data_IF_988319282343
#
_entry.id   IF_988319282343
#
_cell.length_a   1.000
_cell.length_b   1.000
_cell.length_c   1.000
_cell.angle_alpha   90.00
_cell.angle_beta   90.00
_cell.angle_gamma   90.00
#
_symmetry.space_group_name_H-M   'P 1'
#
loop_
_entity.id
_entity.type
_entity.pdbx_description
1 polymer ?
#
# COMPACT_ATOMS: atom_id res chain seq x y z
N UNK A 1 32.94 -33.18 93.77
CA UNK A 1 33.60 -32.27 94.25
C UNK A 1 33.49 -31.37 95.09
N UNK A 2 34.66 -30.62 95.66
CA UNK A 2 34.08 -30.24 97.34
C UNK A 2 34.56 -28.68 96.63
N UNK A 3 33.53 -27.62 96.31
CA UNK A 3 33.57 -26.05 96.86
C UNK A 3 33.78 -25.64 98.03
N UNK A 4 35.03 -25.34 98.69
CA UNK A 4 35.22 -24.41 99.72
C UNK A 4 35.32 -23.02 99.74
N UNK A 5 33.87 -22.41 99.74
CA UNK A 5 33.88 -21.02 99.95
C UNK A 5 34.70 -20.11 101.43
N UNK A 6 35.49 -19.64 100.93
CA UNK A 6 36.09 -18.84 101.62
C UNK A 6 35.80 -17.48 101.67
N UNK A 7 34.74 -17.11 103.01
CA UNK A 7 34.37 -15.21 103.21
C UNK A 7 35.64 -14.95 103.65
N UNK A 8 35.53 -13.53 103.72
CA UNK A 8 36.99 -12.95 104.64
C UNK A 8 36.10 -12.20 105.79
N UNK A 9 34.44 -12.75 105.63
CA UNK A 9 33.50 -11.65 106.39
C UNK A 9 32.95 -12.74 107.87
N UNK A 10 33.12 -13.50 107.83
CA UNK A 10 32.45 -14.15 108.53
C UNK A 10 33.76 -15.80 108.72
N UNK A 11 34.07 -16.07 109.97
CA UNK A 11 35.02 -17.29 110.04
C UNK A 11 34.64 -18.32 110.76
N UNK A 12 33.62 -19.25 109.73
CA UNK A 12 33.01 -19.98 109.04
C UNK A 12 33.30 -20.61 107.82
N UNK A 13 33.69 -21.54 107.81
CA UNK A 13 33.84 -22.44 106.37
C UNK A 13 33.06 -23.05 106.00
N UNK A 14 32.10 -22.54 105.22
CA UNK A 14 30.68 -23.87 104.52
C UNK A 14 31.04 -24.50 103.54
N UNK A 15 31.53 -25.83 103.90
CA UNK A 15 31.61 -26.89 102.73
C UNK A 15 30.46 -27.28 102.20
N UNK A 16 30.18 -26.84 100.80
CA UNK A 16 29.15 -27.28 100.03
C UNK A 16 29.30 -28.27 99.21
N UNK A 17 29.08 -29.74 99.64
CA UNK A 17 29.29 -30.81 98.86
C UNK A 17 28.26 -30.99 97.30
N UNK A 18 28.58 -30.70 96.39
CA UNK A 18 28.52 -30.81 95.29
C UNK A 18 28.60 -32.22 94.68
N UNK A 19 26.89 -32.88 94.96
CA UNK A 19 26.71 -34.42 94.10
C UNK A 19 26.63 -34.33 92.91
N UNK A 20 27.13 -34.84 92.12
CA UNK A 20 26.88 -35.14 90.62
C UNK A 20 25.47 -34.68 90.38
N UNK A 21 24.13 -35.51 91.20
CA UNK A 21 23.08 -34.96 91.28
C UNK A 21 23.08 -33.63 90.96
N UNK A 22 23.53 -32.45 92.05
CA UNK A 22 23.45 -31.19 91.82
C UNK A 22 23.81 -30.41 90.65
N UNK A 23 24.98 -31.20 89.82
CA UNK A 23 25.57 -30.61 88.82
C UNK A 23 24.74 -31.17 87.49
N UNK A 24 24.10 -32.49 87.36
CA UNK A 24 23.32 -32.49 86.58
C UNK A 24 21.84 -31.49 86.92
N UNK A 25 21.23 -31.13 87.71
CA UNK A 25 20.16 -30.53 88.09
C UNK A 25 20.48 -29.06 87.48
N UNK A 26 21.81 -28.70 88.01
CA UNK A 26 21.97 -27.05 87.36
C UNK A 26 22.05 -27.14 86.69
N UNK A 27 22.39 -28.09 85.25
CA UNK A 27 22.76 -27.93 83.82
C UNK A 27 21.22 -28.23 83.36
N UNK A 28 20.72 -29.13 83.55
CA UNK A 28 19.40 -28.81 83.29
C UNK A 28 18.56 -27.89 83.78
N UNK A 29 18.28 -27.31 84.83
CA UNK A 29 17.89 -25.33 85.01
C UNK A 29 19.11 -24.81 83.97
N UNK A 30 19.46 -24.98 83.87
CA UNK A 30 20.34 -23.64 82.90
C UNK A 30 19.93 -24.02 81.83
N UNK A 31 19.61 -25.23 80.91
CA UNK A 31 19.07 -25.93 79.85
C UNK A 31 17.79 -25.42 79.54
N UNK A 32 16.69 -25.68 80.56
CA UNK A 32 15.61 -25.00 80.38
C UNK A 32 14.95 -23.49 81.05
N UNK A 33 16.02 -22.96 81.18
CA UNK A 33 16.08 -21.19 81.31
C UNK A 33 16.50 -20.78 80.07
N UNK A 34 17.69 -21.35 79.12
CA UNK A 34 17.82 -20.82 77.84
C UNK A 34 16.38 -21.34 77.06
N UNK A 35 15.82 -22.33 77.07
CA UNK A 35 14.79 -22.38 76.03
C UNK A 35 13.75 -21.69 76.65
N UNK A 36 13.00 -21.70 77.66
CA UNK A 36 12.22 -20.46 78.44
C UNK A 36 12.42 -19.02 78.02
N UNK A 37 13.51 -18.59 77.83
CA UNK A 37 14.07 -17.28 77.33
C UNK A 37 14.01 -16.72 75.74
N UNK A 38 14.42 -18.22 75.28
CA UNK A 38 14.13 -18.10 73.71
C UNK A 38 12.55 -18.30 73.10
N UNK A 39 12.17 -19.04 74.19
CA UNK A 39 10.18 -19.38 73.77
C UNK A 39 9.43 -17.51 73.85
N UNK A 40 10.24 -17.32 75.04
CA UNK A 40 9.65 -15.92 75.76
C UNK A 40 10.25 -15.10 74.81
N UNK A 41 11.35 -14.84 74.00
CA UNK A 41 11.64 -13.59 73.11
C UNK A 41 11.17 -13.77 71.76
N UNK A 42 10.82 -15.86 71.53
CA UNK A 42 10.05 -15.77 70.01
C UNK A 42 8.52 -15.11 70.24
N UNK A 43 8.01 -15.30 71.80
CA UNK A 43 6.74 -15.00 71.41
C UNK A 43 6.56 -13.59 71.47
N UNK A 44 7.11 -12.57 72.63
CA UNK A 44 7.46 -11.20 72.14
C UNK A 44 7.52 -11.15 71.27
N UNK A 45 8.77 -11.26 70.10
CA UNK A 45 9.07 -11.64 68.74
C UNK A 45 7.42 -11.28 67.57
N UNK A 46 7.03 -12.46 68.33
CA UNK A 46 5.78 -12.62 67.27
C UNK A 46 4.38 -11.59 67.59
N UNK A 47 4.18 -11.48 69.05
CA UNK A 47 3.32 -10.29 69.75
C UNK A 47 3.82 -8.83 69.15
N UNK A 48 4.49 -8.54 69.51
CA UNK A 48 5.57 -7.15 68.80
C UNK A 48 6.02 -7.35 67.49
N UNK A 49 6.24 -8.51 66.72
CA UNK A 49 5.97 -8.05 65.29
C UNK A 49 5.26 -7.41 64.54
N UNK A 50 3.87 -8.04 64.70
CA UNK A 50 2.58 -6.59 64.49
C UNK A 50 2.20 -5.25 64.97
N UNK A 51 3.12 -5.18 66.30
CA UNK A 51 3.06 -3.67 66.52
C UNK A 51 4.02 -2.57 66.27
N UNK A 52 5.76 -3.32 66.16
CA UNK A 52 6.42 -2.95 65.78
C UNK A 52 6.55 -2.08 64.57
N UNK A 53 5.50 -1.16 64.29
CA UNK A 53 5.60 -0.40 62.96
C UNK A 53 6.91 0.04 62.59
N UNK A 54 8.07 -0.39 61.93
CA UNK A 54 9.71 0.23 61.92
C UNK A 54 9.09 0.78 60.68
N UNK A 55 9.35 2.03 60.91
CA UNK A 55 9.16 3.09 59.57
C UNK A 55 9.70 2.85 58.49
N UNK A 56 11.52 2.54 58.95
CA UNK A 56 12.24 2.10 57.76
C UNK A 56 11.39 1.28 56.89
N UNK A 57 11.29 -0.23 57.30
CA UNK A 57 10.58 -1.18 56.49
C UNK A 57 9.50 -0.96 55.73
N UNK A 58 8.39 -0.37 56.36
CA UNK A 58 7.20 0.75 55.63
C UNK A 58 7.88 1.40 55.00
N UNK A 59 9.09 2.42 54.79
CA UNK A 59 9.18 2.82 53.56
C UNK A 59 9.75 2.58 52.54
N UNK A 60 10.43 1.32 52.74
CA UNK A 60 11.13 0.46 51.83
C UNK A 60 10.09 -0.80 50.99
N UNK A 61 9.42 -1.01 51.44
CA UNK A 61 8.25 -1.96 50.93
C UNK A 61 7.53 -0.79 50.27
N UNK A 62 6.99 0.45 51.01
CA UNK A 62 6.53 1.24 49.84
C UNK A 62 7.14 2.00 48.51
N UNK A 63 8.15 2.31 48.90
CA UNK A 63 9.43 2.77 47.74
C UNK A 63 9.39 1.58 47.05
N UNK A 64 9.65 0.38 46.94
CA UNK A 64 9.38 -0.52 46.29
C UNK A 64 8.25 -1.06 45.52
N UNK A 65 6.86 -1.19 46.39
CA UNK A 65 5.50 -0.72 45.31
C UNK A 65 5.60 0.29 44.70
N UNK A 66 5.75 1.64 44.63
CA UNK A 66 5.77 2.76 44.15
C UNK A 66 7.14 2.50 42.85
N UNK A 67 8.25 1.66 43.01
CA UNK A 67 8.86 1.84 41.84
C UNK A 67 8.32 0.68 40.88
N UNK A 68 7.42 -0.94 41.17
CA UNK A 68 7.03 -1.43 40.67
C UNK A 68 5.89 -1.04 39.96
N UNK A 69 5.27 -0.32 40.84
CA UNK A 69 3.81 0.20 39.67
C UNK A 69 3.98 1.40 39.13
N UNK A 70 5.21 1.94 38.86
CA UNK A 70 5.89 3.12 38.07
C UNK A 70 6.15 2.75 37.15
N UNK A 71 7.32 1.07 37.01
CA UNK A 71 7.52 -0.02 36.03
C UNK A 71 6.37 0.03 35.21
N UNK A 72 5.36 -0.56 35.92
CA UNK A 72 3.97 -1.26 35.34
C UNK A 72 3.35 -0.18 34.30
N UNK A 73 3.46 1.16 35.19
CA UNK A 73 2.86 2.14 34.25
C UNK A 73 3.92 2.58 32.91
N UNK A 74 5.08 3.05 33.36
CA UNK A 74 5.51 3.07 31.97
C UNK A 74 5.90 1.47 30.80
N UNK A 75 5.78 0.54 31.27
CA UNK A 75 5.60 -0.61 30.63
C UNK A 75 4.03 -0.34 29.83
N UNK A 76 3.06 -0.26 30.55
CA UNK A 76 1.28 0.18 29.76
C UNK A 76 1.57 1.38 28.76
N UNK A 77 2.13 2.33 29.08
CA UNK A 77 1.73 4.10 28.39
C UNK A 77 2.95 3.43 27.43
N UNK A 78 4.28 2.91 27.46
CA UNK A 78 4.72 2.62 26.21
C UNK A 78 4.59 1.22 25.19
N UNK A 79 3.65 0.56 25.80
CA UNK A 79 2.34 -0.76 25.14
C UNK A 79 1.81 0.55 23.93
N UNK A 80 0.90 1.16 24.88
CA UNK A 80 -0.24 2.08 24.32
C UNK A 80 0.15 2.99 23.14
N UNK A 81 1.54 3.93 23.84
CA UNK A 81 1.94 4.53 22.63
C UNK A 81 2.45 3.94 21.26
N UNK A 82 3.10 2.70 21.35
CA UNK A 82 3.94 1.80 20.30
C UNK A 82 2.47 1.60 19.58
N UNK A 83 1.37 0.68 20.19
CA UNK A 83 0.06 0.50 19.40
C UNK A 83 -1.08 1.42 18.27
N UNK A 84 -0.51 2.98 19.48
CA UNK A 84 -1.12 4.33 18.84
C UNK A 84 -0.65 4.56 17.51
N UNK A 85 0.79 4.63 17.26
CA UNK A 85 1.48 4.66 16.26
C UNK A 85 1.59 3.87 15.09
N UNK A 86 1.02 2.95 15.46
CA UNK A 86 0.97 1.14 14.38
C UNK A 86 -0.50 1.17 13.85
N UNK A 87 -1.82 2.40 14.69
CA UNK A 87 -2.67 2.19 14.38
C UNK A 87 -2.93 3.47 13.29
N UNK A 88 -1.85 4.92 13.74
CA UNK A 88 -2.16 5.93 12.59
C UNK A 88 -1.60 5.42 11.49
N UNK A 89 -0.27 4.50 11.57
CA UNK A 89 0.11 3.87 10.29
C UNK A 89 -0.72 2.93 9.68
N UNK A 90 -1.11 2.31 10.20
CA UNK A 90 -2.30 1.44 9.19
C UNK A 90 -3.52 2.76 8.92
N UNK A 91 -3.67 3.75 9.37
CA UNK A 91 -4.96 4.30 8.92
C UNK A 91 -4.54 5.45 7.97
N UNK A 92 -3.05 5.67 7.56
CA UNK A 92 -2.54 6.86 6.40
C UNK A 92 -2.32 5.21 5.45
N UNK A 93 -1.57 3.91 5.33
CA UNK A 93 -2.14 2.86 4.84
C UNK A 93 -3.86 2.91 4.24
N UNK A 94 -4.91 2.42 5.14
CA UNK A 94 -6.31 2.38 4.82
C UNK A 94 -6.56 3.55 3.55
N UNK A 95 -6.11 5.11 3.91
CA UNK A 95 -6.42 6.23 2.86
C UNK A 95 -5.54 5.85 1.57
N UNK A 96 -4.42 5.53 1.78
CA UNK A 96 -3.85 5.13 0.44
C UNK A 96 -4.47 4.27 -0.19
N UNK A 97 -4.52 3.43 0.38
CA UNK A 97 -5.46 2.26 -0.67
C UNK A 97 -6.78 2.79 -1.08
N UNK A 98 -7.60 3.34 -0.30
CA UNK A 98 -8.97 4.03 -0.51
C UNK A 98 -8.39 5.00 -2.35
N UNK A 99 -7.49 5.86 -2.13
CA UNK A 99 -6.73 6.71 -2.79
C UNK A 99 -6.92 5.99 -4.07
N UNK A 100 -5.77 5.01 -3.97
CA UNK A 100 -5.34 4.15 -4.93
C UNK A 100 -6.41 2.94 -5.84
N UNK A 101 -7.28 2.71 -4.99
CA UNK A 101 -8.67 2.32 -5.33
C UNK A 101 -9.68 3.05 -6.39
N UNK A 102 -9.62 4.42 -6.04
CA UNK A 102 -10.76 5.60 -6.88
C UNK A 102 -9.60 5.75 -7.77
N UNK A 103 -8.68 5.60 -8.09
CA UNK A 103 -7.53 5.64 -9.29
C UNK A 103 -7.71 4.68 -10.71
N UNK A 104 -7.94 3.40 -9.88
CA UNK A 104 -8.03 2.11 -10.10
C UNK A 104 -8.94 2.41 -11.40
N UNK A 105 -10.79 2.78 -10.42
CA UNK A 105 -11.95 2.87 -11.27
C UNK A 105 -11.46 3.67 -11.75
N UNK A 106 -10.95 4.75 -11.83
CA UNK A 106 -11.19 5.68 -13.08
C UNK A 106 -10.59 5.40 -14.18
N UNK A 107 -9.21 4.86 -13.96
CA UNK A 107 -8.29 4.44 -14.90
C UNK A 107 -9.41 2.59 -15.74
N UNK A 108 -10.20 2.05 -15.08
CA UNK A 108 -10.67 1.38 -15.50
C UNK A 108 -12.13 1.57 -16.25
N UNK A 109 -12.57 2.57 -16.19
CA UNK A 109 -13.50 3.29 -16.47
C UNK A 109 -14.81 3.30 -16.05
N UNK A 110 -14.86 2.66 -14.56
CA UNK A 110 -15.94 2.26 -13.72
C UNK A 110 -16.41 3.48 -13.13
N UNK A 111 -17.78 3.69 -13.10
CA UNK A 111 -18.10 5.04 -12.84
C UNK A 111 -17.66 5.23 -11.07
N UNK A 112 -17.55 6.29 -10.70
CA UNK A 112 -17.47 6.52 -9.14
C UNK A 112 -18.48 6.30 -8.11
N UNK A 113 -19.41 5.71 -8.54
CA UNK A 113 -20.31 5.47 -7.54
C UNK A 113 -20.60 3.18 -7.45
N UNK A 114 -20.47 2.72 -8.14
CA UNK A 114 -19.29 1.39 -8.47
C UNK A 114 -18.69 1.08 -7.37
N UNK A 115 -17.79 1.91 -7.08
CA UNK A 115 -16.65 1.12 -6.41
C UNK A 115 -16.59 2.41 -4.95
N UNK A 116 -17.10 2.04 -3.89
CA UNK A 116 -17.12 2.65 -2.43
C UNK A 116 -16.60 2.76 -1.27
N UNK A 117 -15.17 2.45 -1.68
CA UNK A 117 -14.18 2.13 -0.99
C UNK A 117 -14.06 2.76 0.55
N UNK A 118 -14.69 4.10 0.30
CA UNK A 118 -15.07 4.58 1.44
C UNK A 118 -16.19 4.49 2.32
N UNK A 119 -17.13 3.73 1.99
CA UNK A 119 -18.21 3.40 2.60
C UNK A 119 -18.09 1.81 3.93
N UNK A 120 -17.90 2.00 4.76
CA UNK A 120 -18.14 1.08 5.64
C UNK A 120 -19.14 0.01 4.94
N UNK A 121 -18.17 -1.92 5.12
CA UNK A 121 -19.23 -2.83 4.79
C UNK A 121 -19.94 -2.83 5.57
N UNK A 122 -21.72 -3.13 5.15
CA UNK A 122 -22.74 -3.74 5.80
C UNK A 122 -22.49 -4.32 7.15
N UNK A 123 -22.31 -3.74 7.99
CA UNK A 123 -22.93 -4.93 8.99
C UNK A 123 -23.80 -6.05 9.34
N UNK A 124 -24.14 -7.48 8.98
CA UNK A 124 -24.66 -7.91 9.29
C UNK A 124 -24.89 -9.16 9.01
N UNK A 125 -25.48 -10.54 9.42
CA UNK A 125 -25.16 -11.78 9.24
C UNK A 125 -25.62 -12.40 10.03
N UNK A 126 -26.48 -13.81 9.88
CA UNK A 126 -26.79 -14.77 10.82
C UNK A 126 -25.73 -14.66 12.46
N UNK A 127 -26.36 -14.30 13.64
CA UNK A 127 -25.94 -14.62 15.23
C UNK A 127 -24.51 -15.05 14.91
N UNK A 128 -23.34 -14.53 15.15
CA UNK A 128 -22.21 -15.20 15.21
C UNK A 128 -22.48 -16.30 16.34
N UNK A 129 -21.69 -17.69 16.11
CA UNK A 129 -22.09 -18.79 17.79
C UNK A 129 -20.97 -17.73 18.41
N UNK A 130 -21.45 -17.65 19.90
CA UNK A 130 -20.64 -17.49 20.42
C UNK A 130 -19.40 -18.03 21.33
N UNK A 131 -18.22 -17.81 20.57
CA UNK A 131 -17.01 -18.33 21.40
C UNK A 131 -16.83 -17.61 22.63
N UNK A 132 -16.45 -18.67 23.61
CA UNK A 132 -15.79 -18.10 24.71
C UNK A 132 -15.18 -17.51 25.02
N UNK A 133 -14.79 -15.91 25.42
CA UNK A 133 -13.70 -14.69 25.57
C UNK A 133 -12.56 -15.26 25.75
N UNK A 134 -11.77 -15.21 24.61
CA UNK A 134 -10.53 -15.92 25.04
C UNK A 134 -10.02 -14.43 24.83
N UNK A 135 -8.53 -13.93 26.14
CA UNK A 135 -8.06 -13.63 26.50
C UNK A 135 -7.03 -13.09 26.13
N UNK A 136 -7.11 -12.65 25.00
CA UNK A 136 -5.64 -12.04 23.95
C UNK A 136 -4.53 -11.71 24.37
N UNK A 137 -3.59 -12.60 25.00
CA UNK A 137 -1.93 -11.83 25.28
C UNK A 137 -1.35 -10.86 24.58
N UNK A 138 -1.19 -9.29 25.31
CA UNK A 138 -0.28 -8.31 24.38
C UNK A 138 0.26 -9.38 23.81
N UNK A 139 1.64 -9.96 23.75
CA UNK A 139 2.19 -10.71 22.79
C UNK A 139 1.40 -11.38 21.39
N UNK A 140 -0.30 -11.67 21.58
CA UNK A 140 -0.96 -12.30 20.60
C UNK A 140 -1.32 -11.48 19.46
N UNK A 141 -1.72 -9.87 20.39
CA UNK A 141 -2.20 -8.89 19.99
C UNK A 141 -1.64 -8.16 19.29
N UNK A 142 -0.16 -8.05 19.43
CA UNK A 142 1.38 -7.19 19.05
C UNK A 142 2.00 -8.34 17.09
N UNK A 143 1.48 -9.40 17.39
CA UNK A 143 1.44 -10.42 16.63
C UNK A 143 0.74 -10.32 15.35
N UNK A 144 -0.74 -10.80 15.72
CA UNK A 144 -1.86 -10.38 14.98
C UNK A 144 -1.44 -8.80 14.05
N UNK A 145 -1.37 -7.98 14.89
CA UNK A 145 -1.95 -6.76 14.45
C UNK A 145 -0.53 -6.26 13.25
N UNK A 146 0.76 -6.62 13.53
CA UNK A 146 2.20 -7.18 12.65
C UNK A 146 1.68 -7.58 11.30
N UNK A 147 0.61 -8.89 11.71
CA UNK A 147 0.61 -9.74 10.60
C UNK A 147 0.01 -8.58 9.67
N UNK A 148 -1.35 -7.75 10.54
CA UNK A 148 -2.45 -7.56 9.34
C UNK A 148 -1.92 -6.32 8.96
N UNK A 149 -0.92 -5.28 9.47
CA UNK A 149 0.11 -4.48 8.74
C UNK A 149 0.89 -5.08 7.66
N UNK A 150 1.49 -6.58 7.88
CA UNK A 150 2.16 -6.52 6.27
C UNK A 150 1.06 -7.27 5.06
N UNK A 151 0.44 -7.73 5.58
CA UNK A 151 -1.05 -8.32 4.52
C UNK A 151 -1.84 -6.80 4.07
N UNK A 152 -1.54 -5.69 4.66
CA UNK A 152 -1.79 -4.37 4.43
C UNK A 152 -1.41 -3.99 3.01
N UNK A 153 0.20 -3.79 3.51
CA UNK A 153 1.38 -3.18 2.75
C UNK A 153 1.39 -4.53 1.41
N UNK A 154 1.49 -5.56 1.54
CA UNK A 154 1.33 -6.93 0.26
C UNK A 154 -0.07 -6.17 -0.28
N UNK A 155 -0.90 -5.82 -0.60
CA UNK A 155 -2.32 -5.82 -1.14
C UNK A 155 -1.90 -4.12 -1.74
N UNK A 156 -0.88 -3.59 -0.88
CA UNK A 156 -0.83 -2.07 -1.51
C UNK A 156 0.26 -2.03 -2.65
N UNK A 157 0.79 -2.75 -2.88
CA UNK A 157 2.35 -3.10 -3.80
C UNK A 157 1.63 -3.58 -4.71
N UNK A 158 0.39 -4.80 -4.45
CA UNK A 158 -0.18 -5.42 -5.86
C UNK A 158 -1.04 -4.75 -6.46
N UNK A 159 -1.17 -3.37 -5.37
CA UNK A 159 -2.66 -2.85 -6.32
C UNK A 159 -2.13 -1.61 -7.10
N UNK A 160 -0.67 -0.84 -6.20
CA UNK A 160 0.50 0.01 -7.16
C UNK A 160 0.94 -0.70 -8.82
N UNK A 161 1.44 -2.38 -8.37
CA UNK A 161 1.37 -3.48 -10.02
C UNK A 161 0.32 -2.77 -10.67
N UNK A 162 -0.99 -3.47 -10.70
CA UNK A 162 -2.29 -3.09 -11.22
C UNK A 162 -2.32 -1.93 -11.80
N UNK A 163 -2.52 -0.43 -11.09
CA UNK A 163 -2.69 0.88 -11.39
C UNK A 163 -1.61 0.83 -12.70
N UNK A 164 -0.46 0.54 -12.40
CA UNK A 164 0.96 0.89 -13.10
C UNK A 164 0.35 -0.03 -14.43
N UNK A 165 -0.17 -1.01 -14.73
CA UNK A 165 -0.22 -1.84 -16.11
C UNK A 165 -1.68 -1.49 -16.60
N UNK A 166 -2.75 -0.89 -15.59
CA UNK A 166 -4.34 -0.02 -16.06
C UNK A 166 -3.40 1.13 -17.06
N UNK A 167 -2.69 1.74 -16.51
CA UNK A 167 -2.17 2.95 -16.85
C UNK A 167 -1.36 2.73 -18.11
N UNK A 168 -0.55 1.92 -18.25
CA UNK A 168 0.29 1.51 -19.64
C UNK A 168 -0.96 1.10 -20.54
N UNK A 169 -2.06 0.24 -19.67
CA UNK A 169 -2.93 0.08 -21.17
C UNK A 169 -3.87 1.68 -21.99
N UNK A 170 -4.29 2.11 -20.72
CA UNK A 170 -4.72 3.24 -20.97
C UNK A 170 -4.37 4.25 -22.05
N UNK A 171 -2.58 4.15 -22.07
CA UNK A 171 -1.52 5.40 -22.11
C UNK A 171 -1.51 4.23 -24.14
N UNK A 172 -1.42 3.06 -23.88
CA UNK A 172 -1.19 2.24 -25.29
C UNK A 172 -2.71 2.59 -25.94
N UNK A 173 -3.56 2.39 -25.42
CA UNK A 173 -5.39 2.70 -26.26
C UNK A 173 -5.02 4.13 -26.74
N UNK A 174 -5.10 5.13 -26.32
CA UNK A 174 -4.51 6.71 -26.97
C UNK A 174 -3.79 6.59 -27.97
N UNK A 175 -2.96 5.86 -27.67
CA UNK A 175 -1.79 6.08 -28.81
C UNK A 175 -1.62 5.24 -29.68
N UNK A 176 -3.18 4.40 -30.08
CA UNK A 176 -3.38 3.52 -30.77
C UNK A 176 -4.44 4.35 -31.86
N UNK A 177 -3.77 4.32 -33.09
CA UNK A 177 -4.50 4.89 -34.29
C UNK A 177 -6.04 4.29 -34.67
N UNK A 178 -6.68 4.05 -33.79
CA UNK A 178 -8.21 3.71 -33.62
C UNK A 178 -9.47 4.35 -34.01
N UNK A 179 -9.12 5.84 -34.15
CA UNK A 179 -10.16 6.98 -34.37
C UNK A 179 -10.09 6.86 -36.08
N UNK A 180 -11.71 6.64 -36.55
CA UNK A 180 -11.32 7.22 -37.58
C UNK A 180 -11.06 8.80 -37.98
N UNK A 181 -10.66 9.21 -39.29
CA UNK A 181 -9.48 10.19 -39.24
C UNK A 181 -10.61 10.85 -39.63
N UNK A 182 -11.67 10.97 -40.96
CA UNK A 182 -12.91 11.62 -41.16
C UNK A 182 -13.71 10.84 -41.40
N UNK A 183 -15.06 11.71 -40.96
CA UNK A 183 -16.18 11.48 -40.92
C UNK A 183 -16.72 10.98 -42.31
N UNK A 184 -16.34 10.25 -42.95
CA UNK A 184 -16.82 9.50 -44.29
C UNK A 184 -17.02 7.54 -44.16
N UNK A 185 -17.46 7.32 -45.20
CA UNK A 185 -17.70 5.91 -45.37
C UNK A 185 -16.34 5.41 -45.59
N UNK A 186 -15.75 4.72 -46.00
CA UNK A 186 -14.57 3.36 -45.73
C UNK A 186 -15.14 3.06 -46.75
N UNK A 187 -14.55 3.71 -48.12
CA UNK A 187 -15.03 2.92 -49.68
C UNK A 187 -14.23 3.36 -50.96
N UNK A 188 -13.22 4.08 -50.28
CA UNK A 188 -12.48 4.32 -51.98
C UNK A 188 -11.65 3.60 -52.67
N UNK A 189 -10.35 3.18 -51.61
CA UNK A 189 -9.60 2.47 -52.25
C UNK A 189 -8.53 1.36 -51.17
N UNK A 190 -8.56 0.24 -51.11
CA UNK A 190 -7.97 -0.84 -49.92
C UNK A 190 -6.22 -0.96 -50.08
N UNK A 191 -5.73 -0.75 -48.83
CA UNK A 191 -4.30 -1.19 -48.45
C UNK A 191 -3.72 -2.54 -49.51
N UNK A 192 -3.06 -2.47 -50.47
CA UNK A 192 -2.24 -3.33 -50.76
C UNK A 192 -1.79 -3.01 -52.48
N UNK A 193 -1.65 -4.17 -53.05
CA UNK A 193 -1.12 -4.36 -54.75
C UNK A 193 -2.11 -3.77 -55.53
N UNK A 194 -2.38 -3.00 -56.61
CA UNK A 194 -3.17 -2.18 -57.60
C UNK A 194 -2.55 -1.56 -58.53
N UNK A 195 -3.58 -1.61 -59.35
CA UNK A 195 -2.78 -1.02 -60.63
C UNK A 195 -3.13 0.69 -60.44
N UNK A 196 -1.72 1.16 -60.59
CA UNK A 196 -1.56 3.03 -60.03
C UNK A 196 -2.51 3.62 -61.56
N UNK A 197 -3.48 4.69 -60.74
CA UNK A 197 -4.18 5.47 -61.86
C UNK A 197 -3.64 6.46 -62.74
N UNK A 198 -2.36 6.47 -62.47
CA UNK A 198 -1.52 7.48 -63.58
C UNK A 198 -0.88 6.93 -64.35
N UNK A 199 0.13 5.91 -64.13
CA UNK A 199 1.02 4.83 -64.93
C UNK A 199 0.41 3.61 -65.29
N UNK A 200 -0.63 3.22 -64.90
CA UNK A 200 -1.30 1.69 -65.27
C UNK A 200 -0.40 0.55 -64.99
N UNK A 201 0.60 0.61 -64.16
CA UNK A 201 1.07 -0.05 -63.65
C UNK A 201 1.07 -0.88 -62.41
N UNK A 202 1.67 -1.92 -61.91
CA UNK A 202 1.32 -2.33 -60.28
C UNK A 202 1.77 -1.53 -59.96
N UNK A 203 1.34 -0.95 -58.48
CA UNK A 203 2.29 -0.33 -57.32
C UNK A 203 1.30 -0.70 -56.17
N UNK A 204 2.12 -0.35 -55.18
CA UNK A 204 1.78 -0.71 -53.52
C UNK A 204 1.17 0.73 -53.23
N UNK A 205 -0.10 0.29 -52.73
CA UNK A 205 -0.86 1.30 -52.56
C UNK A 205 -0.77 1.32 -50.69
N UNK A 206 0.39 2.52 -50.04
CA UNK A 206 0.87 2.29 -48.48
C UNK A 206 -0.37 2.83 -47.42
N UNK A 207 -1.45 3.01 -47.79
CA UNK A 207 -2.70 3.16 -46.89
C UNK A 207 -3.74 2.85 -47.44
N UNK A 208 -5.32 3.92 -47.24
CA UNK A 208 -6.60 3.19 -47.32
C UNK A 208 -7.11 4.87 -47.91
N UNK A 209 -7.90 4.94 -48.66
CA UNK A 209 -8.05 6.26 -49.57
C UNK A 209 -9.58 6.17 -48.53
N UNK A 210 -10.02 7.33 -48.01
CA UNK A 210 -11.45 8.01 -47.48
C UNK A 210 -12.02 8.72 -48.86
N UNK A 211 -12.94 8.28 -49.26
CA UNK A 211 -13.80 9.38 -50.10
C UNK A 211 -14.60 10.75 -49.07
N UNK A 212 -14.11 11.87 -49.32
CA UNK A 212 -14.39 12.87 -48.80
C UNK A 212 -14.86 14.05 -49.33
N UNK A 213 -15.57 15.01 -49.28
CA UNK A 213 -15.25 16.21 -49.87
C UNK A 213 -14.49 17.26 -49.93
N UNK A 214 -13.68 17.87 -50.74
CA UNK A 214 -12.68 19.04 -50.43
C UNK A 214 -13.57 19.84 -49.02
N UNK A 215 -12.00 20.31 -48.47
CA UNK A 215 -12.96 21.15 -46.94
C UNK A 215 -13.66 20.24 -45.51
N UNK A 216 -13.72 18.71 -46.04
CA UNK A 216 -14.08 17.90 -44.82
C UNK A 216 -12.85 17.85 -43.83
N UNK A 217 -13.46 18.01 -42.52
CA UNK A 217 -12.67 17.69 -40.91
C UNK A 217 -11.72 16.93 -41.02
N UNK A 218 -10.26 16.99 -41.12
CA UNK A 218 -9.54 15.65 -40.45
C UNK A 218 -9.00 16.06 -39.33
N UNK A 219 -9.39 14.80 -38.48
CA UNK A 219 -8.60 14.45 -37.34
C UNK A 219 -7.88 13.60 -36.68
N UNK A 220 -7.14 14.10 -35.49
CA UNK A 220 -5.74 13.24 -35.32
C UNK A 220 -6.66 11.68 -34.87
N UNK A 221 -6.05 10.48 -35.43
CA UNK A 221 -6.50 9.47 -35.11
C UNK A 221 -6.06 8.73 -33.96
N UNK A 222 -5.22 9.22 -33.30
CA UNK A 222 -4.75 9.31 -31.66
C UNK A 222 -3.94 10.07 -31.29
N UNK A 223 -3.42 9.81 -30.11
CA UNK A 223 -2.49 11.11 -29.30
C UNK A 223 -0.92 11.28 -29.99
N UNK A 224 -0.71 12.28 -29.93
CA UNK A 224 0.98 11.75 -30.26
C UNK A 224 1.51 13.20 -30.62
N UNK A 225 2.39 13.30 -31.23
CA UNK A 225 3.24 14.27 -31.84
C UNK A 225 3.57 14.25 -32.77
N UNK A 226 2.76 16.44 -33.31
CA UNK A 226 3.23 16.51 -35.24
C UNK A 226 4.77 16.31 -35.60
N UNK A 227 4.97 15.33 -36.17
CA UNK A 227 6.57 14.88 -36.72
C UNK A 227 6.92 15.72 -37.95
N UNK A 228 5.87 16.28 -38.80
CA UNK A 228 6.29 16.91 -40.12
C UNK A 228 4.61 17.43 -40.74
N UNK A 229 4.96 18.58 -41.20
CA UNK A 229 3.66 19.22 -41.36
C UNK A 229 3.62 20.02 -42.18
N UNK A 230 3.54 20.03 -43.66
CA UNK A 230 3.76 20.44 -44.97
C UNK A 230 3.48 20.45 -45.81
N UNK A 231 4.19 20.87 -46.98
CA UNK A 231 3.97 20.37 -48.23
C UNK A 231 5.20 19.28 -49.14
N UNK A 232 4.72 18.13 -49.57
CA UNK A 232 5.37 16.78 -50.29
C UNK A 232 4.66 16.85 -51.93
N UNK A 233 5.54 16.60 -52.41
CA UNK A 233 5.61 16.43 -53.95
C UNK A 233 4.27 15.70 -54.56
N UNK A 234 4.92 14.56 -53.98
CA UNK A 234 3.84 13.58 -53.92
C UNK A 234 2.67 13.24 -53.18
N UNK A 235 2.50 13.70 -51.67
CA UNK A 235 1.21 13.51 -51.29
C UNK A 235 0.57 15.15 -50.70
N UNK A 236 0.65 16.01 -51.47
CA UNK A 236 0.19 17.36 -51.46
C UNK A 236 0.53 17.80 -49.72
N UNK A 237 -0.11 18.36 -49.40
CA UNK A 237 -0.30 18.95 -48.29
C UNK A 237 -0.54 17.44 -47.40
N UNK A 238 0.58 17.37 -46.39
CA UNK A 238 0.71 16.39 -45.65
C UNK A 238 0.94 16.52 -44.10
N UNK A 239 0.85 15.71 -43.00
CA UNK A 239 0.62 15.59 -41.57
C UNK A 239 1.51 14.32 -41.29
N UNK A 240 2.30 14.43 -40.97
CA UNK A 240 2.70 12.64 -39.57
C UNK A 240 2.88 13.05 -38.70
N UNK A 241 2.04 12.48 -38.03
CA UNK A 241 2.56 12.07 -36.50
C UNK A 241 2.38 11.18 -36.07
N UNK A 242 3.55 11.47 -35.00
CA UNK A 242 4.39 9.99 -34.30
C UNK A 242 3.54 10.04 -32.75
N UNK A 243 3.07 8.88 -33.12
CA UNK A 243 2.55 8.19 -31.23
C UNK A 243 3.22 7.27 -30.52
N UNK A 244 4.99 7.58 -30.59
CA UNK A 244 5.56 6.83 -29.48
C UNK A 244 5.65 5.46 -30.41
N UNK A 245 6.34 4.32 -29.85
CA UNK A 245 6.85 3.30 -30.24
C UNK A 245 7.04 2.94 -31.57
N UNK A 246 7.60 3.89 -31.89
CA UNK A 246 7.70 4.03 -33.79
C UNK A 246 6.96 3.86 -35.03
N UNK A 247 5.66 4.10 -34.39
CA UNK A 247 3.93 4.20 -34.99
C UNK A 247 3.77 5.53 -35.05
N UNK A 248 3.28 5.43 -36.38
CA UNK A 248 3.36 6.96 -37.24
C UNK A 248 1.94 6.82 -38.10
N UNK A 249 1.51 8.08 -38.06
CA UNK A 249 0.16 7.99 -39.02
C UNK A 249 0.29 9.10 -39.86
N UNK A 250 0.12 9.10 -41.06
CA UNK A 250 0.07 10.19 -41.90
C UNK A 250 -1.45 10.28 -42.90
N UNK A 251 -1.58 11.73 -43.05
CA UNK A 251 -2.89 12.30 -43.74
C UNK A 251 -2.18 12.78 -44.91
N UNK A 252 -2.38 12.97 -46.02
CA UNK A 252 -2.08 13.22 -47.06
C UNK A 252 -3.30 13.95 -47.88
N UNK A 253 -2.90 14.57 -48.84
CA UNK A 253 -4.14 14.98 -50.12
C UNK A 253 -4.86 16.08 -49.57
N UNK A 254 -4.58 16.82 -48.21
CA UNK A 254 -4.99 17.74 -47.31
C UNK A 254 -5.13 19.33 -48.04
N UNK A 255 -6.33 20.00 -48.05
CA UNK A 255 -6.29 21.53 -48.68
C UNK A 255 -5.86 22.39 -47.92
N UNK A 256 -5.54 22.60 -45.94
CA UNK A 256 -5.71 23.31 -45.16
C UNK A 256 -4.79 22.58 -43.75
N UNK A 257 -3.68 22.88 -43.23
CA UNK A 257 -2.91 22.61 -42.01
C UNK A 257 -3.62 23.36 -40.81
N UNK A 258 -3.86 22.39 -39.60
CA UNK A 258 -4.35 23.22 -38.87
C UNK A 258 -2.91 23.21 -37.34
N UNK A 259 -2.23 22.52 -37.71
CA UNK A 259 -1.35 22.25 -36.96
C UNK A 259 0.11 22.72 -37.52
N UNK A 260 1.33 22.52 -36.30
CA UNK A 260 2.45 22.32 -36.82
C UNK A 260 3.52 21.79 -36.38
N UNK A 261 4.45 21.25 -37.01
CA UNK A 261 5.83 20.41 -36.34
C UNK A 261 5.81 20.69 -35.13
N UNK A 262 6.23 19.64 -34.29
CA UNK A 262 6.36 19.74 -32.52
C UNK A 262 4.74 19.78 -31.59
N UNK A 263 4.08 20.16 -32.43
CA UNK A 263 2.78 19.91 -31.68
C UNK A 263 1.91 18.83 -31.46
N UNK A 264 1.54 19.10 -29.99
CA UNK A 264 1.33 18.03 -28.88
C UNK A 264 -0.30 17.57 -29.16
N UNK A 265 -0.47 17.03 -29.67
CA UNK A 265 -2.36 16.49 -29.94
C UNK A 265 -2.95 15.32 -29.13
N UNK A 266 -3.95 15.54 -28.86
CA UNK A 266 -4.93 14.66 -28.30
C UNK A 266 -5.83 13.81 -29.66
N UNK A 267 -6.06 13.04 -29.47
CA UNK A 267 -6.76 11.91 -30.11
C UNK A 267 -8.22 12.75 -30.51
N UNK A 268 -8.62 12.85 -31.55
CA UNK A 268 -9.37 13.73 -32.12
C UNK A 268 -9.64 14.92 -32.33
N UNK A 269 -8.21 15.17 -31.92
CA UNK A 269 -7.93 16.87 -32.31
C UNK A 269 -7.87 16.93 -33.44
N UNK A 270 -8.91 18.19 -33.93
CA UNK A 270 -9.05 18.48 -35.78
C UNK A 270 -7.21 19.37 -36.29
N UNK A 271 -7.02 18.92 -37.03
CA UNK A 271 -5.82 18.93 -38.05
C UNK A 271 -5.77 19.36 -38.84
N UNK A 272 -6.24 19.24 -39.73
CA UNK A 272 -6.64 19.40 -41.24
C UNK A 272 -8.24 19.21 -42.21
N UNK A 273 -8.01 20.06 -43.16
CA UNK A 273 -9.05 19.98 -44.59
C UNK A 273 -8.76 18.63 -45.03
N UNK A 274 -9.52 18.14 -45.85
CA UNK A 274 -9.40 17.03 -46.91
C UNK A 274 -9.07 17.86 -48.09
N UNK A 275 -8.63 17.39 -49.07
CA UNK A 275 -8.22 18.52 -50.41
C UNK A 275 -8.15 17.41 -51.55
N UNK A 276 -7.37 17.87 -52.61
CA UNK A 276 -7.06 17.06 -53.85
C UNK A 276 -5.75 17.59 -54.03
N UNK A 277 -4.81 17.93 -53.34
CA UNK A 277 -3.55 18.66 -53.57
C UNK A 277 -2.47 17.40 -53.52
N UNK A 278 -1.12 17.85 -54.61
CA UNK A 278 -0.36 16.42 -55.00
C UNK A 278 -1.04 15.46 -56.10
N UNK A 279 -0.52 14.37 -55.69
CA UNK A 279 -0.80 13.77 -57.28
C UNK A 279 -2.31 12.77 -56.31
N UNK A 280 -3.29 13.01 -57.35
CA UNK A 280 -4.69 12.98 -56.84
C UNK A 280 -5.22 12.81 -57.87
N UNK A 281 -6.50 11.75 -57.89
CA UNK A 281 -7.69 11.44 -58.91
C UNK A 281 -8.38 12.61 -58.64
N UNK A 282 -9.08 13.03 -57.35
CA UNK A 282 -10.36 13.73 -57.07
C UNK A 282 -9.93 13.66 -55.63
N UNK A 283 -10.92 14.67 -54.52
CA UNK A 283 -11.01 14.88 -53.11
C UNK A 283 -11.43 13.16 -52.24
N UNK A 284 -10.38 13.35 -51.44
CA UNK A 284 -10.24 12.36 -50.78
C UNK A 284 -8.95 12.46 -49.55
N UNK A 285 -9.23 11.72 -48.67
CA UNK A 285 -8.35 11.57 -47.53
C UNK A 285 -7.67 10.11 -47.63
N UNK A 286 -5.65 10.30 -47.72
CA UNK A 286 -4.90 9.15 -47.65
C UNK A 286 -4.41 9.47 -46.68
N UNK A 287 -4.73 7.99 -46.01
CA UNK A 287 -4.36 7.52 -44.76
C UNK A 287 -3.68 6.61 -44.45
N UNK A 288 -2.29 6.76 -44.09
CA UNK A 288 -1.45 5.59 -43.96
C UNK A 288 -1.01 5.09 -42.53
N UNK A 289 -0.82 4.20 -41.72
CA UNK A 289 -0.50 3.66 -40.65
C UNK A 289 1.10 2.75 -40.65
N UNK A 290 2.12 3.27 -40.65
CA UNK A 290 3.44 3.16 -40.57
C UNK A 290 4.00 2.67 -38.98
N UNK A 291 4.38 1.14 -39.09
CA UNK A 291 5.18 0.93 -37.76
C UNK A 291 6.69 0.38 -38.39
N UNK A 292 7.49 1.09 -37.96
CA UNK A 292 9.21 0.74 -37.89
C UNK A 292 9.46 1.43 -39.61
N UNK A 293 8.57 2.22 -39.68
CA UNK A 293 8.87 2.89 -41.05
C UNK A 293 8.35 2.42 -42.15
N UNK A 294 7.56 0.87 -41.65
CA UNK A 294 6.78 0.11 -42.94
C UNK A 294 5.94 0.45 -42.66
N UNK A 295 4.60 0.56 -44.05
CA UNK A 295 3.62 0.72 -43.75
C UNK A 295 2.78 -0.02 -43.86
N UNK A 296 1.37 -0.38 -42.70
CA UNK A 296 0.94 -1.27 -42.12
C UNK A 296 -0.68 -1.04 -42.81
N UNK A 297 -1.80 -2.43 -42.96
CA UNK A 297 -3.08 -1.87 -43.58
C UNK A 297 -3.69 -1.02 -41.94
N UNK A 298 -3.93 0.15 -42.74
CA UNK A 298 -4.93 1.22 -41.31
C UNK A 298 -6.02 0.27 -40.82
N UNK A 299 -6.93 -0.43 -42.05
CA UNK A 299 -8.22 -0.92 -41.43
C UNK A 299 -8.14 -2.14 -40.44
N UNK A 300 -7.21 -2.78 -40.18
CA UNK A 300 -6.63 -3.52 -38.98
C UNK A 300 -6.76 -3.01 -38.00
N UNK A 301 -6.07 -1.61 -37.63
CA UNK A 301 -6.65 -0.32 -36.90
C UNK A 301 -7.82 0.33 -36.33
N UNK A 302 -8.04 0.18 -37.56
CA UNK A 302 -9.58 1.21 -36.96
C UNK A 302 -10.80 -0.02 -36.82
N UNK A 303 -10.75 -1.21 -37.18
CA UNK A 303 -11.98 -2.61 -37.05
C UNK A 303 -11.88 -2.18 -35.30
N UNK A 304 -11.17 -2.03 -34.51
CA UNK A 304 -10.61 -2.47 -32.86
C UNK A 304 -12.08 -1.24 -32.26
N UNK A 305 -12.15 -0.09 -33.23
CA UNK A 305 -13.17 0.85 -32.83
C UNK A 305 -14.58 0.97 -32.75
N UNK A 306 -14.82 -0.37 -34.04
CA UNK A 306 -16.11 -1.06 -34.18
C UNK A 306 -16.42 -2.17 -33.40
N UNK A 307 -15.52 -2.76 -32.44
CA UNK A 307 -15.77 -3.91 -31.67
C UNK A 307 -15.84 -3.40 -30.27
N UNK A 308 -15.59 -2.06 -29.97
CA UNK A 308 -15.64 -1.35 -28.55
C UNK A 308 -17.00 -0.94 -28.61
N UNK A 309 -17.08 -0.29 -29.95
CA UNK A 309 -18.44 0.58 -29.67
C UNK A 309 -19.62 -0.23 -29.81
N UNK A 310 -19.90 -1.44 -29.91
CA UNK A 310 -20.56 -2.81 -29.86
C UNK A 310 -20.67 -3.33 -28.55
N UNK A 311 -20.09 -3.09 -27.53
CA UNK A 311 -19.90 -4.02 -26.01
C UNK A 311 -20.32 -2.88 -25.55
N UNK A 312 -20.46 -1.28 -25.56
CA UNK A 312 -21.35 -0.56 -24.60
C UNK A 312 -22.81 -0.21 -25.09
#
# INVERSE_FOLDING_TARGET
MQIILISDRLAKARSVTLSLRHLVGSALLAVALLFAGTAALYWISLRYAAEVRIPVLQQLVLAAQESEAERARSFVQQNLNAMAVKLGEMQAQLTRLDALGERLSSLAGMRPQEFRLSEAPGLGGAAPTLMPPQNLSLADFNEKLLTLSRDVESRNDMLGVLEAQLFEQAVKKRLMPTMLPVAAPYNASGFGKRIDPFSGQWAMHEGIDFLADAGSPVVSAAAGVVQFAGFHPQYGYVIDIDHGNDLVTRYAHLSKLFVKEGEILQRGRRIALTGNTGRSTGPHLHFEVRFRGVSQNPAKFLVLSNAVARTQ
#
